data_IF_883752144736
#
_entry.id   IF_883752144736
#
_cell.length_a   1.000
_cell.length_b   1.000
_cell.length_c   1.000
_cell.angle_alpha   90.00
_cell.angle_beta   90.00
_cell.angle_gamma   90.00
#
_symmetry.space_group_name_H-M   'P 1'
#
loop_
_entity.id
_entity.type
_entity.pdbx_description
1 polymer ?
#
# COMPACT_ATOMS: atom_id res chain seq x y z
N UNK A 1 -1.50 -11.12 -40.10
CA UNK A 1 -0.74 -10.73 -38.69
C UNK A 1 -1.13 -9.48 -37.73
N UNK A 2 -1.46 -8.49 -38.87
CA UNK A 2 -2.37 -7.04 -38.76
C UNK A 2 -3.37 -7.64 -38.09
N UNK A 3 -4.66 -8.47 -37.69
CA UNK A 3 -5.64 -8.72 -37.50
C UNK A 3 -5.52 -9.30 -35.96
N UNK A 4 -4.15 -9.88 -35.47
CA UNK A 4 -3.66 -10.65 -34.55
C UNK A 4 -3.20 -9.79 -33.92
N UNK A 5 -2.28 -8.68 -34.43
CA UNK A 5 -2.13 -7.84 -33.43
C UNK A 5 -3.03 -6.77 -32.97
N UNK A 6 -4.36 -6.60 -33.92
CA UNK A 6 -5.62 -5.68 -33.64
C UNK A 6 -5.64 -6.01 -32.00
N UNK A 7 -6.43 -7.71 -32.41
CA UNK A 7 -6.67 -8.66 -31.02
C UNK A 7 -6.06 -8.45 -29.88
N UNK A 8 -4.72 -8.84 -29.98
CA UNK A 8 -3.86 -9.22 -29.02
C UNK A 8 -3.93 -7.26 -27.94
N UNK A 9 -3.95 -6.66 -29.09
CA UNK A 9 -3.86 -5.06 -28.43
C UNK A 9 -5.32 -4.60 -27.98
N UNK A 10 -5.97 -5.21 -28.42
CA UNK A 10 -7.21 -5.01 -28.10
C UNK A 10 -7.73 -5.71 -26.44
N UNK A 11 -7.22 -6.68 -26.79
CA UNK A 11 -7.34 -7.69 -25.40
C UNK A 11 -6.66 -7.22 -24.02
N UNK A 12 -5.25 -6.46 -24.35
CA UNK A 12 -4.37 -5.45 -23.31
C UNK A 12 -4.74 -4.96 -22.56
N UNK A 13 -5.54 -3.80 -23.62
CA UNK A 13 -6.29 -2.77 -23.24
C UNK A 13 -8.01 -2.96 -22.43
N UNK A 14 -8.18 -4.27 -22.57
CA UNK A 14 -9.23 -4.38 -21.96
C UNK A 14 -8.89 -5.32 -20.67
N UNK A 15 -7.69 -5.80 -20.97
CA UNK A 15 -7.19 -6.31 -19.61
C UNK A 15 -6.66 -5.59 -18.25
N UNK A 16 -5.98 -4.57 -19.17
CA UNK A 16 -5.36 -3.64 -18.34
C UNK A 16 -6.81 -2.58 -17.65
N UNK A 17 -7.45 -2.62 -18.31
CA UNK A 17 -8.87 -1.48 -18.15
C UNK A 17 -9.56 -2.31 -17.03
N UNK A 18 -9.69 -3.38 -16.98
CA UNK A 18 -10.82 -4.37 -16.46
C UNK A 18 -9.97 -4.85 -14.89
N UNK A 19 -8.62 -5.03 -14.93
CA UNK A 19 -7.56 -5.46 -14.06
C UNK A 19 -6.51 -4.31 -13.58
N UNK A 20 -7.30 -3.42 -13.11
CA UNK A 20 -6.40 -2.20 -12.66
C UNK A 20 -6.27 -2.25 -11.51
N UNK A 21 -5.04 -3.17 -11.11
CA UNK A 21 -3.73 -3.10 -10.36
C UNK A 21 -3.20 -2.38 -10.11
N UNK A 22 -2.95 -1.89 -8.93
CA UNK A 22 -1.94 -1.07 -7.95
C UNK A 22 -0.75 -1.19 -7.76
N UNK A 23 0.24 -0.94 -8.43
CA UNK A 23 1.46 -1.25 -8.34
C UNK A 23 1.91 -0.29 -7.51
N UNK A 24 2.40 -0.79 -6.41
CA UNK A 24 3.92 -0.34 -5.13
C UNK A 24 4.82 -0.59 -5.27
N UNK A 25 5.62 0.48 -5.16
CA UNK A 25 7.23 0.25 -5.47
C UNK A 25 7.88 0.88 -4.16
N UNK A 26 9.11 0.22 -3.99
CA UNK A 26 9.83 0.49 -2.91
C UNK A 26 10.12 2.26 -3.15
N UNK A 27 10.13 3.01 -1.34
CA UNK A 27 10.71 3.95 -1.27
C UNK A 27 12.06 3.61 -0.71
N UNK A 28 12.80 3.53 -0.71
CA UNK A 28 13.94 3.35 0.07
C UNK A 28 14.53 3.96 1.41
N UNK A 29 14.33 5.22 1.19
CA UNK A 29 14.31 6.44 1.54
C UNK A 29 13.52 6.98 2.62
N UNK A 30 12.41 6.32 2.79
CA UNK A 30 11.40 6.52 3.44
C UNK A 30 11.67 6.16 5.01
N UNK A 31 10.82 6.84 5.68
CA UNK A 31 11.18 6.32 7.25
C UNK A 31 9.76 6.23 8.21
N UNK A 32 9.61 5.34 9.09
CA UNK A 32 8.51 4.70 9.74
C UNK A 32 9.04 5.73 11.15
N UNK A 33 8.31 5.66 11.79
CA UNK A 33 7.79 5.96 13.40
C UNK A 33 6.74 5.51 14.26
N UNK A 34 6.89 5.31 15.64
CA UNK A 34 6.08 4.17 15.84
C UNK A 34 5.97 4.75 17.80
N UNK A 35 4.75 5.69 18.15
CA UNK A 35 4.94 6.54 19.35
C UNK A 35 5.87 7.50 19.18
N UNK A 36 6.97 7.80 17.84
CA UNK A 36 7.61 8.93 17.81
C UNK A 36 9.12 8.19 18.11
N UNK A 37 9.13 6.43 18.21
CA UNK A 37 10.13 6.12 18.22
C UNK A 37 10.49 5.17 16.30
N UNK A 38 11.20 5.58 15.63
CA UNK A 38 12.06 5.20 14.77
C UNK A 38 12.17 3.55 14.58
N UNK A 39 11.21 3.12 13.38
CA UNK A 39 11.30 1.26 13.44
C UNK A 39 12.70 1.31 12.19
N UNK A 40 13.84 0.91 12.89
CA UNK A 40 14.74 0.26 11.72
C UNK A 40 14.18 -1.00 10.91
N UNK A 41 14.75 -0.85 9.96
CA UNK A 41 14.39 -2.00 8.71
C UNK A 41 12.98 -1.98 8.03
N UNK A 42 12.08 -0.99 8.57
CA UNK A 42 10.84 -0.93 8.07
C UNK A 42 10.94 -1.22 6.12
N UNK A 43 10.27 -1.79 5.47
CA UNK A 43 10.22 -1.10 4.03
C UNK A 43 8.88 -0.24 3.76
N UNK A 44 9.25 0.34 3.15
CA UNK A 44 8.01 1.27 2.61
C UNK A 44 7.77 1.06 1.36
N UNK A 45 6.41 1.51 0.75
CA UNK A 45 6.08 1.24 -0.25
C UNK A 45 4.97 2.31 -1.11
N UNK A 46 5.10 2.94 -2.02
CA UNK A 46 4.53 3.91 -2.36
C UNK A 46 3.36 3.73 -4.03
N UNK A 47 2.47 4.09 -4.05
CA UNK A 47 2.01 4.63 -5.88
C UNK A 47 1.80 5.59 -6.08
N UNK A 48 1.28 5.93 -7.55
CA UNK A 48 0.92 7.47 -7.83
C UNK A 48 0.03 8.22 -7.12
N UNK A 49 -0.52 7.23 -6.74
CA UNK A 49 -2.19 7.60 -6.07
C UNK A 49 -1.85 8.42 -4.63
N UNK A 50 -0.49 8.08 -4.09
CA UNK A 50 -0.30 8.21 -2.71
C UNK A 50 -0.80 7.28 -1.51
N UNK A 51 -1.25 6.17 -1.85
CA UNK A 51 -1.56 4.84 -1.26
C UNK A 51 0.08 4.63 -0.84
N UNK A 52 -0.02 4.12 0.76
CA UNK A 52 1.56 3.49 1.34
C UNK A 52 0.96 2.18 2.22
N UNK A 53 1.96 1.34 1.33
CA UNK A 53 2.22 -0.08 2.15
C UNK A 53 3.50 0.14 3.07
N UNK A 54 2.91 -0.42 4.09
CA UNK A 54 4.55 -0.31 5.02
C UNK A 54 4.24 -2.32 5.87
N UNK A 55 5.83 -2.39 5.57
CA UNK A 55 6.34 -3.56 6.15
C UNK A 55 7.26 -4.04 6.96
N UNK A 56 6.85 -3.85 8.44
CA UNK A 56 7.94 -3.78 9.53
C UNK A 56 8.31 -5.21 9.32
N UNK A 57 9.65 -5.03 9.89
CA UNK A 57 10.95 -5.55 10.24
C UNK A 57 10.75 -6.80 11.22
N UNK A 58 11.60 -8.14 10.87
CA UNK A 58 10.55 -9.02 12.14
C UNK A 58 9.92 -9.50 12.50
N UNK A 59 8.58 -8.98 11.67
CA UNK A 59 6.69 -9.02 12.29
C UNK A 59 6.51 -9.32 10.56
N UNK A 60 5.14 -10.03 10.57
CA UNK A 60 4.57 -10.75 9.53
C UNK A 60 3.41 -9.19 9.19
N UNK A 61 3.53 -8.44 9.80
CA UNK A 61 2.88 -7.31 9.90
C UNK A 61 2.58 -6.42 8.78
N UNK A 62 1.78 -5.88 7.90
CA UNK A 62 1.68 -5.41 6.72
C UNK A 62 0.45 -4.48 7.27
N UNK A 63 0.69 -2.82 6.96
CA UNK A 63 -0.47 -1.71 6.44
C UNK A 63 -0.73 -1.22 5.46
N UNK A 64 -1.27 -1.72 5.04
CA UNK A 64 -1.87 -0.48 3.41
C UNK A 64 -2.58 0.41 3.69
N UNK A 65 -2.37 1.73 3.91
CA UNK A 65 -3.61 3.02 3.97
C UNK A 65 -3.44 3.64 2.18
N UNK A 66 -4.97 3.35 2.30
CA UNK A 66 -5.19 4.00 0.24
C UNK A 66 -6.09 5.41 0.49
N UNK A 67 -5.52 6.53 -0.26
CA UNK A 67 -5.73 7.37 -0.01
C UNK A 67 -7.67 7.69 -0.51
N UNK A 68 -8.03 6.76 -0.70
CA UNK A 68 -9.50 7.17 -1.16
C UNK A 68 -10.37 6.50 0.14
N UNK A 69 -10.27 5.71 1.10
CA UNK A 69 -10.66 5.16 2.07
C UNK A 69 -9.94 6.31 3.18
N UNK A 70 -8.68 6.22 3.13
CA UNK A 70 -8.16 6.91 4.50
C UNK A 70 -7.90 5.79 5.83
N UNK A 71 -8.47 4.36 5.76
CA UNK A 71 -8.77 3.52 6.37
C UNK A 71 -7.55 2.77 6.54
N UNK A 72 -6.32 2.69 7.06
CA UNK A 72 -5.58 1.87 7.24
C UNK A 72 -6.47 0.17 7.78
N UNK A 73 -5.55 -0.93 7.72
CA UNK A 73 -5.82 -1.97 7.40
C UNK A 73 -4.46 -3.33 6.60
N UNK A 74 -4.91 -4.68 6.51
CA UNK A 74 -3.91 -5.24 6.20
C UNK A 74 -4.54 -5.59 4.82
N UNK A 75 -3.93 -5.64 4.13
CA UNK A 75 -4.52 -6.11 2.12
C UNK A 75 -4.72 -7.90 2.04
N UNK A 76 -6.01 -7.86 1.57
CA UNK A 76 -6.15 -9.22 1.47
C UNK A 76 -5.41 -9.90 0.65
N UNK A 77 -5.31 -9.65 -0.32
CA UNK A 77 -4.31 -10.18 -1.23
C UNK A 77 -3.28 -9.00 -2.07
N UNK A 78 -1.92 -9.97 -1.79
CA UNK A 78 -0.76 -8.81 -2.03
C UNK A 78 0.11 -9.50 -2.59
N UNK A 79 0.72 -9.62 -4.08
CA UNK A 79 1.77 -9.85 -4.60
C UNK A 79 3.06 -9.48 -4.47
N UNK A 80 4.05 -10.04 -4.56
CA UNK A 80 5.32 -9.05 -4.09
C UNK A 80 6.35 -9.87 -4.71
N UNK A 81 7.48 -9.02 -5.12
CA UNK A 81 8.67 -9.01 -5.86
C UNK A 81 9.23 -8.88 -4.55
N UNK A 82 10.30 -9.83 -3.92
CA UNK A 82 11.18 -9.11 -3.06
C UNK A 82 11.64 -8.03 -2.64
N UNK A 83 11.43 -7.35 -1.80
CA UNK A 83 12.13 -5.78 -1.69
C UNK A 83 12.39 -4.93 -2.65
N UNK A 84 11.64 -4.95 -3.65
CA UNK A 84 11.27 -4.15 -4.72
C UNK A 84 9.49 -3.34 -5.48
N UNK A 85 8.73 -4.40 -5.48
CA UNK A 85 7.70 -3.67 -5.87
C UNK A 85 6.57 -5.08 -5.30
N UNK A 86 5.52 -4.48 -4.77
CA UNK A 86 3.86 -5.02 -4.95
C UNK A 86 3.18 -4.29 -5.38
N UNK A 87 2.05 -5.80 -5.89
CA UNK A 87 0.85 -5.49 -6.17
C UNK A 87 -0.36 -5.74 -5.72
N UNK A 88 -1.62 -5.07 -5.74
CA UNK A 88 -2.68 -5.30 -4.90
C UNK A 88 -3.47 -6.16 -5.62
N UNK A 89 -5.01 -6.82 -5.75
CA UNK A 89 -5.73 -7.22 -6.78
C UNK A 89 -6.64 -6.41 -7.23
N UNK A 90 -6.43 -5.05 -6.88
CA UNK A 90 -7.64 -4.45 -7.64
C UNK A 90 -7.11 -3.07 -7.33
N UNK A 91 -7.69 -1.95 -7.99
CA UNK A 91 -7.93 -0.72 -7.92
C UNK A 91 -7.91 0.13 -6.24
N UNK A 92 -8.74 0.03 -5.58
CA UNK A 92 -9.67 0.01 -4.61
C UNK A 92 -9.14 -1.21 -3.37
N UNK A 93 -8.13 -1.83 -3.33
CA UNK A 93 -7.90 -2.98 -2.49
C UNK A 93 -8.38 -3.53 -1.32
N UNK A 94 -8.74 -4.78 -1.39
CA UNK A 94 -9.29 -5.05 -0.07
C UNK A 94 -8.62 -5.21 0.78
N UNK A 95 -9.10 -4.20 1.99
CA UNK A 95 -8.14 -4.60 3.11
C UNK A 95 -9.18 -4.76 4.05
N UNK A 96 -8.82 -6.15 5.17
CA UNK A 96 -8.90 -6.50 6.69
C UNK A 96 -8.78 -5.12 7.75
N UNK A 97 -9.67 -3.99 8.00
CA UNK A 97 -9.84 -3.11 8.56
C UNK A 97 -8.69 -3.57 9.58
N UNK A 98 -8.08 -2.51 10.32
CA UNK A 98 -7.47 -2.92 11.70
C UNK A 98 -7.98 -2.78 12.61
N UNK A 99 -8.24 -3.79 14.15
CA UNK A 99 -9.20 -3.95 15.05
C UNK A 99 -8.84 -3.47 15.87
N UNK A 100 -9.10 -3.34 17.34
CA UNK A 100 -8.86 -2.91 18.39
C UNK A 100 -8.80 -1.59 18.76
N UNK A 101 -7.92 -1.06 18.88
CA UNK A 101 -7.63 0.87 19.36
C UNK A 101 -7.37 1.29 17.96
N UNK A 102 -7.00 1.23 16.92
CA UNK A 102 -7.14 1.58 15.87
C UNK A 102 -8.56 1.74 14.56
N UNK A 103 -9.15 1.14 15.29
CA UNK A 103 -10.81 0.80 14.32
C UNK A 103 -11.51 1.78 13.94
N UNK A 104 -11.41 1.66 12.70
CA UNK A 104 -11.94 2.49 11.98
C UNK A 104 -11.93 4.14 11.81
N UNK A 105 -10.49 4.40 12.67
CA UNK A 105 -9.67 5.54 12.79
C UNK A 105 -9.15 6.05 11.28
N UNK A 106 -9.24 6.76 10.72
CA UNK A 106 -8.91 7.30 9.58
C UNK A 106 -7.69 8.02 9.60
N UNK A 107 -6.39 7.58 8.64
CA UNK A 107 -5.33 8.08 8.61
C UNK A 107 -5.13 9.54 8.40
N UNK A 108 -4.32 10.24 8.58
CA UNK A 108 -4.05 11.89 8.08
C UNK A 108 -2.65 11.88 6.57
N UNK A 109 -3.16 11.71 5.75
CA UNK A 109 -2.29 11.57 4.47
C UNK A 109 -1.71 12.79 3.75
N UNK A 110 -0.88 13.29 3.10
CA UNK A 110 0.04 14.17 2.83
C UNK A 110 0.76 13.12 1.70
N UNK A 111 1.50 14.23 0.50
CA UNK A 111 2.82 13.86 -0.48
C UNK A 111 3.78 13.61 0.16
N UNK A 112 3.74 13.62 1.43
CA UNK A 112 5.59 13.52 2.51
C UNK A 112 5.00 12.50 3.51
N UNK A 113 4.03 12.34 4.06
CA UNK A 113 3.85 12.07 5.04
C UNK A 113 2.35 11.37 5.06
N UNK A 114 2.03 10.05 6.13
CA UNK A 114 1.28 9.52 5.97
C UNK A 114 1.14 9.24 7.94
N UNK A 115 -0.16 9.49 8.68
CA UNK A 115 0.10 9.00 10.05
C UNK A 115 -1.28 8.49 10.40
N UNK A 116 -1.67 7.12 10.98
CA UNK A 116 -2.55 6.51 11.01
C UNK A 116 -2.38 5.57 12.53
N UNK A 117 -3.25 4.92 13.61
CA UNK A 117 -3.34 4.26 14.82
C UNK A 117 -3.54 2.80 14.34
N UNK A 118 -2.25 2.02 14.68
CA UNK A 118 -2.59 0.58 14.43
C UNK A 118 -3.14 0.18 15.39
N UNK A 119 -3.37 -1.53 15.62
CA UNK A 119 -4.74 -2.07 16.10
C UNK A 119 -3.81 -2.02 18.20
N UNK A 120 -3.05 -1.99 18.01
CA UNK A 120 -2.48 -1.56 19.98
C UNK A 120 -2.85 -0.14 20.39
N UNK A 121 -3.45 0.69 19.31
CA UNK A 121 -3.65 2.37 19.87
C UNK A 121 -2.15 3.33 19.38
N UNK A 122 -1.09 2.47 18.91
CA UNK A 122 0.36 3.53 18.30
C UNK A 122 -0.12 4.25 17.61
N UNK A 123 0.66 5.75 17.49
CA UNK A 123 0.27 6.42 16.86
C UNK A 123 1.68 5.96 15.80
N UNK A 124 1.66 5.43 14.39
CA UNK A 124 2.17 5.35 13.52
C UNK A 124 2.05 6.56 12.48
N UNK A 125 3.74 6.89 12.11
CA UNK A 125 3.97 7.99 11.20
C UNK A 125 5.34 7.33 10.30
N UNK A 126 4.41 7.26 8.95
CA UNK A 126 5.67 6.87 7.80
C UNK A 126 6.25 8.68 7.26
N UNK A 127 6.99 8.62 6.54
CA UNK A 127 7.32 9.84 6.09
C UNK A 127 8.06 9.23 4.59
N UNK A 128 7.66 9.64 3.71
CA UNK A 128 8.31 9.39 2.31
C UNK A 128 9.04 10.06 1.63
N UNK A 129 9.83 9.91 0.84
CA UNK A 129 10.95 11.02 -0.11
C UNK A 129 11.07 11.12 -1.53
#
# INVERSE_FOLDING_TARGET
>A
MSKILVVGTLLLVIFVGVFRQRIFLRDPLGKMERNGVAVDGARLFINFSNDVLVEEPGTERRYLVQGWSGVPGVPQILGCVQGLACWTDADHAAVFPLDGRGAGARAVMSAKEVTFVDETGADVRVKLR
#
